data_IF_173572840204
#
_entry.id   IF_173572840204
#
_cell.length_a   1.000
_cell.length_b   1.000
_cell.length_c   1.000
_cell.angle_alpha   90.00
_cell.angle_beta   90.00
_cell.angle_gamma   90.00
#
_symmetry.space_group_name_H-M   'P 1'
#
loop_
_entity.id
_entity.type
_entity.pdbx_description
1 polymer ?
#
# COMPACT_ATOMS: atom_id res chain seq x y z
N UNK A 1 1.31 -3.77 -1.87
CA UNK A 1 2.57 -4.19 -1.15
C UNK A 1 3.53 -3.39 -1.05
N UNK A 2 4.62 -3.00 -0.42
CA UNK A 2 6.07 -2.36 -0.23
C UNK A 2 7.21 -3.02 -1.91
N UNK A 3 7.46 -1.92 -2.56
CA UNK A 3 8.41 -2.95 -3.64
C UNK A 3 9.56 -1.61 -3.18
N UNK A 4 10.80 -2.65 -3.93
CA UNK A 4 12.16 -1.92 -4.13
C UNK A 4 11.80 -0.94 -5.24
N UNK A 5 11.90 0.47 -4.73
CA UNK A 5 12.66 1.29 -5.58
C UNK A 5 13.78 1.42 -6.99
N UNK A 6 13.58 2.23 -7.56
CA UNK A 6 14.75 1.55 -8.56
C UNK A 6 16.42 1.55 -7.87
N UNK A 7 16.17 2.42 -6.87
CA UNK A 7 17.54 2.30 -5.81
C UNK A 7 18.03 0.52 -4.87
N UNK A 8 16.84 -0.09 -5.25
CA UNK A 8 17.04 -0.94 -4.55
C UNK A 8 16.76 -0.50 -3.06
N UNK A 9 16.32 0.40 -2.98
CA UNK A 9 15.64 0.67 -1.72
C UNK A 9 13.77 0.40 -1.45
N UNK A 10 13.59 -0.17 0.04
CA UNK A 10 12.43 -0.55 0.55
C UNK A 10 11.66 1.12 0.80
N UNK A 11 12.06 1.93 0.62
CA UNK A 11 11.55 3.61 1.04
C UNK A 11 12.47 4.83 0.63
N UNK A 12 11.81 5.83 0.43
CA UNK A 12 12.76 7.23 0.41
C UNK A 12 12.69 7.83 1.83
N UNK A 13 14.08 8.33 1.99
CA UNK A 13 14.48 8.95 3.55
C UNK A 13 14.45 10.34 3.19
N UNK A 14 13.56 11.32 4.33
CA UNK A 14 14.75 12.70 4.59
C UNK A 14 16.01 12.65 4.46
N UNK A 15 16.88 13.32 3.83
CA UNK A 15 18.46 13.53 3.95
C UNK A 15 18.46 14.45 5.77
N UNK A 16 17.67 15.01 6.39
CA UNK A 16 18.08 15.76 7.12
C UNK A 16 17.81 14.92 8.48
N UNK A 17 16.43 14.51 8.56
CA UNK A 17 15.67 13.61 10.06
C UNK A 17 15.53 12.66 9.87
N UNK A 18 16.17 11.20 8.86
CA UNK A 18 15.91 10.63 8.15
C UNK A 18 14.71 9.17 8.51
N UNK A 19 13.73 10.38 8.55
CA UNK A 19 12.43 9.63 8.18
C UNK A 19 12.01 9.04 7.30
N UNK A 20 11.28 8.10 7.24
CA UNK A 20 10.72 8.20 6.09
C UNK A 20 9.56 8.85 5.42
N UNK A 21 9.74 8.86 4.12
CA UNK A 21 8.80 10.06 3.38
C UNK A 21 7.81 9.27 2.59
N UNK A 22 8.19 8.43 1.57
CA UNK A 22 7.26 7.45 0.91
C UNK A 22 7.83 5.95 0.56
N UNK A 23 7.23 5.30 -0.05
CA UNK A 23 7.28 4.02 -0.31
C UNK A 23 6.58 4.00 -1.80
N UNK A 24 7.36 3.33 -2.58
CA UNK A 24 7.16 2.72 -3.88
C UNK A 24 6.14 1.24 -3.26
N UNK A 25 4.93 1.38 -3.68
CA UNK A 25 3.98 0.09 -3.72
C UNK A 25 3.43 -0.21 -4.82
N UNK A 26 3.31 -1.81 -4.84
CA UNK A 26 2.38 -2.34 -5.73
C UNK A 26 1.22 -2.26 -5.64
N UNK A 27 0.30 -1.85 -6.71
CA UNK A 27 -1.49 -1.48 -5.99
C UNK A 27 -1.69 -3.30 -6.83
N UNK A 28 -2.16 -4.18 -5.56
CA UNK A 28 -2.78 -5.66 -6.38
C UNK A 28 -4.08 -5.33 -6.96
N UNK A 29 -4.11 -4.67 -7.73
CA UNK A 29 -5.63 -5.07 -8.77
C UNK A 29 -5.19 -5.82 -9.48
N UNK A 30 -6.48 -6.89 -9.50
CA UNK A 30 -6.29 -8.06 -10.24
C UNK A 30 -6.32 -7.76 -12.10
N UNK A 31 -6.20 -6.92 -12.19
CA UNK A 31 -6.44 -6.79 -13.81
C UNK A 31 -5.06 -6.10 -14.32
N UNK A 32 -4.55 -5.43 -13.68
CA UNK A 32 -3.11 -4.44 -13.65
C UNK A 32 -2.48 -4.00 -12.67
N UNK A 33 -1.17 -4.76 -12.52
CA UNK A 33 -0.77 -4.82 -11.67
C UNK A 33 0.15 -3.22 -11.75
N UNK A 34 -0.18 -2.13 -10.72
CA UNK A 34 0.43 -0.55 -11.03
C UNK A 34 1.05 -0.36 -9.91
N UNK A 35 3.02 -0.14 -10.53
CA UNK A 35 3.68 0.92 -9.50
C UNK A 35 2.94 1.79 -8.95
N UNK A 36 3.14 2.25 -7.67
CA UNK A 36 2.92 3.80 -7.32
C UNK A 36 3.87 4.10 -6.19
N UNK A 37 4.22 5.66 -6.19
CA UNK A 37 5.06 6.01 -4.95
C UNK A 37 4.18 6.60 -4.09
N UNK A 38 4.13 6.35 -2.71
CA UNK A 38 3.01 6.93 -2.07
C UNK A 38 3.85 7.38 -1.17
N UNK A 39 3.21 8.39 0.08
CA UNK A 39 3.67 9.30 1.10
C UNK A 39 3.47 8.16 2.02
N UNK A 40 4.26 8.12 3.19
CA UNK A 40 4.28 6.95 4.15
C UNK A 40 2.94 7.43 4.84
N UNK A 41 2.74 8.77 5.10
CA UNK A 41 1.25 8.81 6.24
C UNK A 41 0.11 8.31 5.93
N UNK A 42 0.19 8.31 4.62
CA UNK A 42 -1.11 7.78 3.67
C UNK A 42 -1.00 5.67 3.62
N UNK A 43 0.06 5.09 4.13
CA UNK A 43 0.16 3.71 4.32
C UNK A 43 0.19 3.20 5.96
N UNK A 44 -0.47 1.89 6.30
CA UNK A 44 -0.84 1.25 7.29
C UNK A 44 -0.65 0.02 6.89
N UNK A 45 0.50 -0.57 7.89
CA UNK A 45 0.69 -1.67 8.47
C UNK A 45 -0.75 -2.33 8.26
N UNK A 46 -1.05 -3.61 6.67
CA UNK A 46 -1.88 -4.13 6.92
C UNK A 46 -1.60 -5.83 7.63
N UNK A 47 -2.80 -6.06 8.60
CA UNK A 47 -2.49 -7.26 9.44
C UNK A 47 -3.70 -8.03 8.96
N UNK A 48 -3.84 -9.22 8.54
CA UNK A 48 -4.84 -10.18 8.22
C UNK A 48 -5.60 -10.91 9.55
N UNK A 49 -6.81 -10.46 8.99
CA UNK A 49 -7.89 -10.39 10.29
C UNK A 49 -8.05 -9.28 11.01
N UNK A 50 -7.56 -8.19 10.96
CA UNK A 50 -7.73 -6.92 12.10
C UNK A 50 -9.07 -6.51 10.59
N UNK A 51 -9.92 -5.87 11.66
CA UNK A 51 -11.03 -5.54 11.19
C UNK A 51 -10.81 -4.04 10.53
N UNK A 52 -11.05 -4.46 8.98
CA UNK A 52 -11.27 -3.73 7.97
C UNK A 52 -12.93 -3.07 8.86
N UNK A 53 -12.73 -1.30 8.36
CA UNK A 53 -13.39 -0.57 8.71
C UNK A 53 -14.99 -0.80 8.20
N UNK A 54 -16.16 -0.97 8.54
CA UNK A 54 -17.67 -0.95 8.10
C UNK A 54 -17.77 0.01 6.66
N UNK A 55 -17.25 1.27 6.69
CA UNK A 55 -17.42 2.27 6.04
C UNK A 55 -16.37 1.34 4.61
N UNK A 56 -15.66 0.69 5.04
CA UNK A 56 -14.71 0.58 3.38
C UNK A 56 -15.27 -0.68 3.16
N UNK A 57 -15.81 -1.40 4.05
CA UNK A 57 -17.02 -2.42 3.04
C UNK A 57 -18.55 -1.99 2.37
N UNK A 58 -18.86 -1.01 2.88
CA UNK A 58 -19.79 -0.18 2.15
C UNK A 58 -19.74 0.49 0.99
N UNK A 59 -18.30 0.59 0.95
CA UNK A 59 -17.49 0.99 -0.35
C UNK A 59 -18.22 0.34 -2.09
N UNK A 60 -18.49 1.06 -2.66
CA UNK A 60 -18.47 0.82 -4.35
C UNK A 60 -17.32 -0.16 -4.57
N UNK A 61 -16.15 -0.25 -4.28
CA UNK A 61 -15.10 -0.47 -5.00
C UNK A 61 -14.91 -1.59 -4.02
N UNK A 62 -15.45 -2.51 -2.99
CA UNK A 62 -15.29 -3.52 -1.67
C UNK A 62 -14.56 -4.94 -2.32
N UNK A 63 -15.60 -5.50 -3.54
CA UNK A 63 -15.03 -6.24 -4.53
C UNK A 63 -13.51 -6.31 -5.08
N UNK A 64 -12.80 -5.02 -5.65
CA UNK A 64 -11.17 -4.81 -5.61
C UNK A 64 -11.03 -5.32 -4.43
N UNK A 65 -11.53 -4.30 -3.47
CA UNK A 65 -10.71 -4.23 -2.45
C UNK A 65 -9.89 -6.06 -1.46
N UNK A 66 -11.15 -6.72 -1.81
CA UNK A 66 -11.58 -7.76 -1.61
C UNK A 66 -10.33 -9.03 -2.10
N UNK A 67 -10.42 -8.81 -3.36
CA UNK A 67 -9.64 -9.44 -4.18
C UNK A 67 -8.20 -8.99 -3.78
N UNK A 68 -7.84 -7.80 -3.52
CA UNK A 68 -6.75 -7.19 -3.37
C UNK A 68 -6.03 -7.68 -2.07
N UNK A 69 -7.12 -7.91 -1.13
CA UNK A 69 -6.59 -9.06 0.23
C UNK A 69 -6.30 -10.23 0.11
N UNK A 70 -6.78 -10.45 -0.94
CA UNK A 70 -6.89 -12.57 -1.13
C UNK A 70 -5.41 -12.55 -1.77
N UNK A 71 -4.82 -11.56 -2.33
CA UNK A 71 -3.56 -11.96 -2.88
C UNK A 71 -2.64 -11.28 -2.28
N UNK A 72 -2.38 -10.65 -0.73
CA UNK A 72 -2.21 -10.05 -0.32
C UNK A 72 -1.23 -11.22 1.15
#
# INVERSE_FOLDING_TARGET
>A
MVNLNRNGCYADYDPVTHKVTHYEVVLLDPHIMTIQRIPARSIQKYVSGELISEDLRKNKYWRKIQDAIEEA
#
